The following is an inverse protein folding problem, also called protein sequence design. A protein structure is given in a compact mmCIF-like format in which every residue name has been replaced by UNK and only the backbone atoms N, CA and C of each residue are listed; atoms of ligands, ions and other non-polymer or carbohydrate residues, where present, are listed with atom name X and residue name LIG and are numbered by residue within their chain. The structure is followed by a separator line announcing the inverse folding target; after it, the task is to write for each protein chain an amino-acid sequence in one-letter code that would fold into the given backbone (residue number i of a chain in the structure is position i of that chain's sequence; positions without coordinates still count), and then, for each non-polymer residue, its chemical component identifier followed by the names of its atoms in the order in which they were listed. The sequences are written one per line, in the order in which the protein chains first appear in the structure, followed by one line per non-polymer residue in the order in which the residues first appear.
data_IF_566193242474
#
_entry.id   IF_566193242474
#
_cell.length_a   1.000
_cell.length_b   1.000
_cell.length_c   1.000
_cell.angle_alpha   90.00
_cell.angle_beta   90.00
_cell.angle_gamma   90.00
#
_symmetry.space_group_name_H-M   'P 1'
#
loop_
_entity.id
_entity.type
_entity.pdbx_description
1 polymer ?
#
# COMPACT_ATOMS: atom_id res chain seq x y z
N UNK A 1 28.64 21.20 -2.99
CA UNK A 1 28.46 19.65 -3.19
C UNK A 1 27.35 19.50 -2.67
N UNK A 2 25.86 19.73 -3.04
CA UNK A 2 24.11 19.86 -2.83
C UNK A 2 24.61 18.00 -2.28
N UNK A 3 24.51 18.85 -0.74
CA UNK A 3 23.85 17.10 0.07
C UNK A 3 22.44 17.27 -0.48
N UNK A 4 22.51 15.50 -1.25
CA UNK A 4 21.34 15.14 -1.75
C UNK A 4 20.48 14.54 -0.27
N UNK A 5 19.63 15.10 0.12
CA UNK A 5 18.81 14.70 1.46
C UNK A 5 18.31 13.38 1.26
N UNK A 6 17.97 12.42 2.20
CA UNK A 6 17.68 11.44 2.38
C UNK A 6 15.65 11.25 1.79
N UNK A 7 15.58 10.26 0.45
CA UNK A 7 14.51 10.07 0.34
C UNK A 7 13.48 9.42 0.92
N UNK A 8 12.02 9.87 1.05
CA UNK A 8 11.50 9.12 1.97
C UNK A 8 10.19 8.21 0.94
N UNK A 9 10.26 7.28 0.40
CA UNK A 9 9.29 6.62 -0.41
C UNK A 9 8.49 5.87 0.56
N UNK A 10 7.28 6.17 0.61
CA UNK A 10 6.21 6.16 1.40
C UNK A 10 5.29 5.03 0.48
N UNK A 11 5.23 4.19 1.02
CA UNK A 11 4.36 3.24 0.43
C UNK A 11 2.50 3.07 1.21
N UNK A 12 2.09 4.13 -0.32
CA UNK A 12 1.14 4.87 0.23
C UNK A 12 -0.28 3.72 -0.19
N UNK A 13 -0.98 3.27 0.39
CA UNK A 13 -2.03 1.96 0.11
C UNK A 13 -3.20 2.62 -0.35
N UNK A 14 -3.25 4.09 0.12
CA UNK A 14 -5.16 4.61 0.21
C UNK A 14 -5.81 4.25 1.48
N UNK A 15 -5.21 3.48 2.33
CA UNK A 15 -5.63 3.02 4.02
C UNK A 15 -5.39 4.50 4.64
N UNK A 16 -6.02 4.56 5.90
CA UNK A 16 -5.74 5.55 6.90
C UNK A 16 -4.20 5.91 7.33
N UNK A 17 -3.91 4.10 8.11
CA UNK A 17 -2.51 4.32 8.33
C UNK A 17 -1.15 4.77 7.88
N UNK A 18 -1.63 4.41 6.52
CA UNK A 18 -0.46 4.90 5.96
C UNK A 18 -0.94 6.01 5.30
N UNK A 19 -1.79 7.00 5.17
CA UNK A 19 -2.17 7.73 5.26
C UNK A 19 -1.60 9.18 6.11
N UNK A 20 -1.43 8.50 7.64
CA UNK A 20 -1.28 9.05 8.82
C UNK A 20 0.56 8.91 8.51
N UNK A 21 0.91 8.19 8.56
CA UNK A 21 2.11 7.68 8.09
C UNK A 21 2.79 8.46 6.59
N UNK A 22 2.32 9.01 5.96
CA UNK A 22 2.58 10.20 4.80
C UNK A 22 2.48 11.50 5.59
N UNK A 23 1.73 11.95 6.35
CA UNK A 23 1.67 12.78 6.82
C UNK A 23 2.81 13.14 8.11
N UNK A 24 3.14 11.98 8.95
CA UNK A 24 4.09 12.28 9.75
C UNK A 24 5.70 12.70 8.74
N UNK A 25 5.65 11.74 8.05
CA UNK A 25 6.98 11.88 7.17
C UNK A 25 7.44 13.55 6.59
N UNK A 26 6.27 13.90 5.76
CA UNK A 26 5.68 15.37 5.15
C UNK A 26 6.36 16.24 5.85
N UNK A 27 5.55 16.36 7.32
CA UNK A 27 5.88 17.11 8.37
C UNK A 27 7.11 17.18 9.04
N UNK A 28 7.98 16.28 9.12
CA UNK A 28 9.23 15.84 9.39
C UNK A 28 10.43 16.24 8.90
N UNK A 29 10.51 15.62 7.61
CA UNK A 29 11.36 15.32 6.47
C UNK A 29 10.79 16.64 4.98
N UNK A 30 9.86 17.45 5.43
CA UNK A 30 9.51 17.71 4.03
C UNK A 30 9.14 17.62 2.88
N UNK A 31 7.90 17.66 1.68
CA UNK A 31 7.14 17.41 0.98
C UNK A 31 8.51 17.01 -0.85
N UNK A 32 9.67 17.79 -0.57
CA UNK A 32 10.66 17.94 -1.23
C UNK A 32 11.47 16.16 -1.66
N UNK A 33 11.27 15.69 -0.54
CA UNK A 33 12.29 14.66 -0.11
C UNK A 33 11.36 13.47 0.37
N UNK A 34 9.79 13.62 -0.29
CA UNK A 34 9.24 12.43 0.00
C UNK A 34 8.37 12.11 -1.19
N UNK A 35 8.42 10.75 -1.39
CA UNK A 35 7.56 10.02 -2.69
C UNK A 35 6.23 9.92 -1.53
N UNK A 36 5.11 9.91 -2.49
CA UNK A 36 4.02 9.04 -2.42
C UNK A 36 3.82 7.49 -3.30
N UNK A 37 4.21 6.97 -2.95
CA UNK A 37 4.27 5.45 -3.95
C UNK A 37 3.10 4.26 -3.99
N UNK A 38 2.26 4.43 -4.72
CA UNK A 38 0.86 4.02 -4.77
C UNK A 38 0.83 2.47 -6.06
N UNK A 39 -0.01 1.98 -5.98
CA UNK A 39 -0.57 0.98 -6.99
C UNK A 39 -1.93 0.88 -7.19
N UNK A 40 -2.01 1.61 -7.93
CA UNK A 40 -3.46 1.64 -8.66
C UNK A 40 -4.45 0.21 -8.89
N UNK A 41 -5.35 -0.05 -8.91
CA UNK A 41 -5.85 -1.21 -8.69
C UNK A 41 -7.35 -0.82 -9.64
N UNK A 42 -7.66 -1.65 -10.27
CA UNK A 42 -8.80 -2.34 -11.07
C UNK A 42 -9.81 -1.58 -10.44
N UNK A 43 -10.94 -0.06 -10.96
CA UNK A 43 -11.74 0.19 -10.65
C UNK A 43 -13.49 -0.51 -10.63
N UNK A 44 -13.25 -1.83 -10.99
CA UNK A 44 -14.20 -2.61 -10.30
C UNK A 44 -14.15 -3.48 -9.06
N UNK A 45 -12.61 -2.96 -8.43
CA UNK A 45 -12.80 -3.74 -7.23
C UNK A 45 -11.94 -2.91 -6.16
N UNK A 46 -11.55 -2.04 -6.38
CA UNK A 46 -10.80 -0.61 -5.77
C UNK A 46 -12.01 0.59 -6.00
N UNK A 47 -12.50 0.78 -4.74
CA UNK A 47 -13.76 1.70 -4.28
C UNK A 47 -13.32 3.30 -4.87
N UNK A 48 -14.15 3.67 -5.31
CA UNK A 48 -13.90 5.10 -5.98
C UNK A 48 -13.61 6.03 -4.75
N UNK A 49 -14.29 5.90 -3.66
CA UNK A 49 -13.92 6.77 -2.56
C UNK A 49 -12.32 6.31 -2.34
N UNK A 50 -11.93 5.34 -2.07
CA UNK A 50 -10.08 5.52 -1.91
C UNK A 50 -9.52 6.30 -3.01
N UNK A 51 -10.10 6.32 -3.83
CA UNK A 51 -8.87 7.08 -5.12
C UNK A 51 -9.23 8.71 -4.63
N UNK A 52 -10.45 9.19 -4.10
CA UNK A 52 -11.01 10.49 -3.50
C UNK A 52 -10.17 10.50 -2.58
N UNK A 53 -9.96 9.47 -1.13
CA UNK A 53 -9.58 10.08 -0.46
C UNK A 53 -7.35 9.89 -0.93
N UNK A 54 -7.51 8.97 -1.48
CA UNK A 54 -5.73 9.42 -2.11
C UNK A 54 -5.83 10.32 -2.49
N UNK A 55 -6.45 11.27 -3.64
CA UNK A 55 -6.36 12.28 -4.02
C UNK A 55 -6.22 13.63 -2.67
N UNK A 56 -7.13 13.28 -2.16
CA UNK A 56 -7.21 14.22 -0.93
C UNK A 56 -5.73 14.16 0.02
N UNK A 57 -5.38 13.32 0.45
CA UNK A 57 -4.19 12.70 1.41
C UNK A 57 -3.26 14.14 0.33
N UNK A 58 -2.87 13.64 -1.03
CA UNK A 58 -1.88 13.65 -1.74
C UNK A 58 -1.92 15.78 -1.77
N UNK A 59 -3.34 15.85 -2.10
CA UNK A 59 -3.27 17.14 -2.35
C UNK A 59 -3.18 18.07 -0.91
N UNK A 60 -3.02 17.87 0.03
CA UNK A 60 -2.82 17.83 1.03
C UNK A 60 -1.25 18.20 1.31
N UNK A 61 -1.09 17.81 1.40
CA UNK A 61 0.48 17.13 1.14
C UNK A 61 1.42 17.69 0.52
N UNK A 62 0.83 18.75 -0.79
CA UNK A 62 1.20 18.99 -1.98
C UNK A 62 2.38 17.58 -2.83
N UNK A 63 1.99 16.64 -2.00
CA UNK A 63 3.01 15.59 -2.69
C UNK A 63 2.01 14.83 -4.22
N UNK A 64 2.51 15.02 -4.92
CA UNK A 64 1.77 14.14 -5.93
C UNK A 64 1.95 12.53 -5.90
N UNK A 65 1.12 11.31 -6.37
CA UNK A 65 1.31 10.34 -5.94
C UNK A 65 1.94 9.61 -6.92
N UNK A 66 2.78 8.80 -7.13
CA UNK A 66 3.68 8.34 -8.17
C UNK A 66 3.37 6.93 -7.96
N UNK A 67 2.97 6.55 -9.33
CA UNK A 67 1.89 5.26 -9.49
C UNK A 67 2.79 4.23 -10.39
N UNK A 68 3.41 2.99 -9.40
CA UNK A 68 4.16 2.15 -10.04
C UNK A 68 3.25 0.74 -10.14
N UNK A 69 2.63 0.91 -11.63
CA UNK A 69 1.46 0.03 -11.76
C UNK A 69 2.44 -0.40 -13.01
N UNK A 70 1.88 -2.01 -13.39
CA UNK A 70 1.72 -3.23 -14.37
C UNK A 70 0.81 -2.79 -15.36
N UNK A 71 1.14 -3.04 -16.56
CA UNK A 71 0.18 -2.64 -17.87
C UNK A 71 -1.00 -3.32 -17.90
N UNK A 72 -2.19 -3.09 -18.17
CA UNK A 72 -3.38 -3.87 -17.69
C UNK A 72 -3.96 -3.66 -16.55
N UNK A 73 -3.15 -3.24 -15.43
CA UNK A 73 -3.90 -2.77 -14.10
C UNK A 73 -4.98 -2.63 -14.10
N UNK A 74 -5.60 -1.78 -15.07
CA UNK A 74 -7.19 -0.99 -15.05
C UNK A 74 -8.14 -2.28 -15.32
N UNK A 75 -7.89 -3.09 -15.93
CA UNK A 75 -8.51 -4.13 -16.58
C UNK A 75 -8.69 -5.64 -16.08
N UNK A 76 -7.48 -5.36 -14.53
CA UNK A 76 -7.39 -7.04 -14.64
C UNK A 76 -7.15 -6.87 -12.84
N UNK A 77 -8.20 -7.59 -12.09
CA UNK A 77 -8.41 -7.57 -10.91
C UNK A 77 -7.83 -8.44 -10.23
N UNK A 78 -7.91 -9.02 -8.86
CA UNK A 78 -7.76 -9.93 -8.11
C UNK A 78 -8.25 -11.07 -8.85
N UNK A 79 -9.28 -11.26 -9.32
CA UNK A 79 -9.65 -12.86 -9.79
C UNK A 79 -9.20 -13.06 -11.10
N UNK A 80 -9.03 -12.08 -11.92
CA UNK A 80 -8.37 -12.29 -13.40
C UNK A 80 -7.05 -13.14 -12.89
N UNK A 81 -5.96 -12.51 -12.16
CA UNK A 81 -4.91 -12.45 -11.41
C UNK A 81 -5.01 -14.39 -11.04
N UNK A 82 -5.84 -14.96 -10.20
CA UNK A 82 -5.96 -16.09 -9.66
C UNK A 82 -6.02 -16.92 -10.72
N UNK A 83 -7.44 -16.62 -11.79
CA UNK A 83 -7.94 -17.53 -12.93
C UNK A 83 -6.77 -17.99 -13.93
N UNK A 84 -6.09 -17.02 -14.21
CA UNK A 84 -4.60 -16.79 -15.10
C UNK A 84 -3.64 -18.09 -14.25
N UNK A 85 -3.24 -18.08 -13.47
CA UNK A 85 -2.20 -18.80 -12.42
C UNK A 85 -3.08 -20.00 -12.40
N UNK A 86 -4.61 -20.64 -11.81
CA UNK A 86 -5.50 -21.39 -11.96
C UNK A 86 -4.61 -21.66 -9.98
N UNK A 87 -4.33 -20.78 -9.22
CA UNK A 87 -4.05 -20.69 -7.99
C UNK A 87 -4.00 -19.72 -7.24
N UNK A 88 -4.39 -19.57 -6.26
CA UNK A 88 -4.62 -18.28 -5.25
C UNK A 88 -3.22 -18.14 -4.72
N UNK A 89 -2.27 -18.81 -4.27
CA UNK A 89 -1.16 -18.93 -3.38
C UNK A 89 -0.48 -20.29 -3.80
N UNK A 90 1.23 -19.91 -3.90
CA UNK A 90 1.97 -21.24 -4.03
C UNK A 90 2.10 -21.86 -2.72
N UNK A 91 1.74 -21.68 -1.85
CA UNK A 91 1.91 -22.38 -0.30
C UNK A 91 1.16 -21.42 1.00
N UNK A 92 0.65 -22.53 1.96
CA UNK A 92 0.19 -22.12 3.11
C UNK A 92 1.00 -20.53 3.35
N UNK A 93 2.64 -20.58 3.44
CA UNK A 93 3.22 -18.96 3.95
C UNK A 93 3.57 -17.69 2.84
N UNK A 94 3.27 -18.64 1.80
CA UNK A 94 3.69 -17.89 0.38
C UNK A 94 2.65 -16.44 0.27
N UNK A 95 2.80 -14.93 -0.28
CA UNK A 95 2.26 -14.06 -0.71
C UNK A 95 0.98 -14.56 -1.60
N UNK A 96 -0.28 -13.95 -1.80
CA UNK A 96 -1.44 -14.34 -2.52
C UNK A 96 -1.14 -13.76 -4.19
N UNK A 97 -0.89 -14.40 -4.98
CA UNK A 97 -0.74 -14.24 -6.42
C UNK A 97 -1.33 -13.03 -6.71
N UNK A 98 -2.12 -12.18 -6.37
CA UNK A 98 -2.84 -11.24 -6.78
C UNK A 98 -2.13 -9.78 -6.03
N UNK A 99 -1.90 -10.06 -4.73
CA UNK A 99 -0.91 -9.13 -3.98
C UNK A 99 0.66 -8.85 -4.71
N UNK A 100 1.08 -10.19 -5.10
CA UNK A 100 2.23 -10.63 -5.29
C UNK A 100 2.37 -9.55 -7.56
N UNK A 101 1.78 -9.88 -8.36
CA UNK A 101 1.58 -9.46 -9.37
C UNK A 101 0.92 -8.07 -9.48
N UNK A 102 -0.37 -7.38 -8.51
CA UNK A 102 -0.52 -5.97 -8.37
C UNK A 102 -0.18 -5.05 -8.09
N UNK A 103 0.80 -5.60 -6.93
CA UNK A 103 1.78 -4.37 -6.27
C UNK A 103 3.12 -4.94 -5.93
N UNK A 104 3.10 -6.30 -5.37
CA UNK A 104 5.17 -6.87 -4.85
C UNK A 104 5.95 -6.46 -6.28
N UNK A 105 5.15 -7.32 -7.64
CA UNK A 105 6.31 -7.46 -8.99
C UNK A 105 6.43 -5.82 -9.18
N UNK A 106 5.30 -5.12 -9.31
CA UNK A 106 5.69 -3.54 -9.93
C UNK A 106 6.11 -2.89 -8.87
N UNK A 107 6.14 -2.74 -7.52
CA UNK A 107 7.03 -1.96 -6.29
C UNK A 107 8.73 -2.13 -6.36
N UNK A 108 8.45 -3.88 -7.06
CA UNK A 108 10.23 -4.04 -6.87
C UNK A 108 10.60 -3.83 -7.87
N UNK A 109 10.41 -3.83 -8.78
CA UNK A 109 10.44 -3.22 -10.64
C UNK A 109 10.63 -1.83 -10.43
N UNK A 110 9.76 -0.80 -10.15
CA UNK A 110 10.12 0.30 -9.68
C UNK A 110 11.01 0.84 -9.04
N UNK A 111 11.18 -0.06 -7.62
CA UNK A 111 12.75 0.18 -6.87
C UNK A 111 13.74 0.15 -7.77
N UNK A 112 14.13 -1.10 -8.57
CA UNK A 112 15.30 -1.06 -9.51
C UNK A 112 15.40 -0.54 -10.30
N UNK A 113 14.62 0.62 -11.08
CA UNK A 113 14.81 1.47 -11.70
C UNK A 113 14.74 2.56 -11.55
N UNK A 114 14.72 2.93 -10.38
CA UNK A 114 14.40 4.51 -10.06
C UNK A 114 15.92 4.47 -8.70
N UNK A 115 15.82 3.70 -8.08
CA UNK A 115 17.05 3.15 -6.72
C UNK A 115 17.71 2.15 -6.82
N UNK A 116 18.46 1.99 -8.00
CA UNK A 116 18.52 0.35 -7.94
C UNK A 116 19.65 0.32 -6.62
N UNK A 117 19.90 -0.79 -5.83
CA UNK A 117 20.37 -1.31 -4.69
C UNK A 117 21.24 -2.40 -5.59
N UNK A 118 22.73 -2.55 -4.25
CA UNK A 118 23.86 -3.41 -4.30
C UNK A 118 24.05 -4.38 -3.28
N UNK A 119 23.11 -5.25 -3.14
CA UNK A 119 23.14 -5.77 -2.21
C UNK A 119 24.27 -6.31 -1.28
N UNK A 120 25.17 -7.01 -0.55
CA UNK A 120 24.44 -6.94 0.77
C UNK A 120 24.54 -5.36 1.19
N UNK A 121 25.10 -4.57 0.56
CA UNK A 121 25.18 -2.82 1.07
C UNK A 121 23.53 -2.25 1.19
N UNK A 122 23.44 -1.56 1.99
CA UNK A 122 22.24 -1.13 2.38
C UNK A 122 22.34 0.72 2.10
N UNK A 123 21.18 0.97 0.86
CA UNK A 123 21.27 2.36 0.85
C UNK A 123 20.99 3.35 1.93
N UNK A 124 21.67 4.65 2.16
CA UNK A 124 21.82 5.10 3.25
C UNK A 124 20.75 6.45 2.96
N UNK A 125 20.63 7.01 1.16
CA UNK A 125 20.22 8.18 0.56
C UNK A 125 18.47 8.05 0.79
N UNK A 126 17.76 6.79 0.90
CA UNK A 126 16.76 6.36 0.62
C UNK A 126 16.27 5.34 1.92
N UNK A 127 14.88 5.77 2.03
CA UNK A 127 13.89 5.04 3.12
C UNK A 127 12.90 4.97 2.92
N UNK A 128 12.56 3.44 3.00
CA UNK A 128 11.07 2.97 2.50
C UNK A 128 10.35 2.93 3.82
N UNK A 129 8.92 3.95 3.65
CA UNK A 129 7.73 4.03 4.88
C UNK A 129 6.93 3.44 4.66
N UNK A 130 6.44 2.76 5.82
CA UNK A 130 5.74 2.32 6.06
C UNK A 130 4.67 2.00 7.20
N UNK A 131 3.00 2.27 6.95
CA UNK A 131 2.17 2.47 7.81
C UNK A 131 1.56 1.47 8.86
N UNK A 132 3.00 0.84 9.39
CA UNK A 132 2.73 -0.21 10.45
C UNK A 132 2.76 0.23 12.09
N UNK A 133 1.97 -0.11 12.93
CA UNK A 133 2.28 0.46 14.49
C UNK A 133 2.77 -0.52 15.33
N UNK A 134 2.80 -0.02 16.26
CA UNK A 134 3.75 -1.08 17.53
C UNK A 134 2.88 -2.15 17.68
N UNK A 135 1.91 -2.30 17.93
CA UNK A 135 1.06 -3.66 17.65
C UNK A 135 1.44 -4.86 16.41
N UNK A 136 2.04 -4.42 15.35
CA UNK A 136 2.55 -4.90 14.74
C UNK A 136 3.96 -5.54 14.28
N UNK A 137 4.55 -5.54 15.21
CA UNK A 137 5.81 -6.23 15.49
C UNK A 137 6.29 -7.15 14.35
N UNK A 138 5.96 -8.24 14.65
CA UNK A 138 6.44 -9.31 13.66
C UNK A 138 5.91 -8.95 12.06
N UNK A 139 5.31 -7.78 12.08
CA UNK A 139 5.14 -7.57 10.29
C UNK A 139 6.17 -6.32 9.93
N UNK A 140 6.85 -5.47 11.18
CA UNK A 140 8.00 -4.61 11.30
C UNK A 140 9.12 -5.66 10.97
N UNK A 141 9.56 -6.90 11.87
CA UNK A 141 10.66 -7.48 11.85
C UNK A 141 11.06 -7.76 10.10
N UNK A 142 9.69 -8.45 9.93
CA UNK A 142 9.82 -9.35 8.80
C UNK A 142 10.03 -8.10 7.59
N UNK A 143 9.42 -6.98 7.31
CA UNK A 143 9.22 -6.21 6.61
C UNK A 143 10.91 -5.71 6.43
N UNK A 144 11.47 -5.83 7.67
CA UNK A 144 13.18 -4.83 7.64
C UNK A 144 13.83 -5.94 7.12
N UNK A 145 13.76 -7.37 7.67
CA UNK A 145 14.89 -8.20 6.88
C UNK A 145 14.78 -8.46 5.64
N UNK A 146 13.14 -8.49 4.79
CA UNK A 146 13.23 -8.40 3.65
C UNK A 146 13.57 -7.54 2.52
N UNK A 147 13.60 -6.21 3.19
CA UNK A 147 14.09 -4.81 2.83
C UNK A 147 15.83 -5.16 2.42
N UNK A 148 15.85 -4.90 3.89
CA UNK A 148 17.45 -5.05 4.19
C UNK A 148 18.24 -5.87 3.16
N UNK A 149 17.60 -7.07 3.14
CA UNK A 149 18.64 -8.19 1.97
C UNK A 149 18.39 -7.48 0.22
N UNK A 150 17.29 -6.96 0.00
CA UNK A 150 16.86 -6.04 -1.00
C UNK A 150 18.04 -4.74 -1.14
N UNK A 151 19.06 -4.51 -0.23
CA UNK A 151 19.74 -3.12 -0.33
C UNK A 151 19.06 -2.09 0.36
N UNK A 152 17.60 -2.18 1.42
CA UNK A 152 16.98 -0.80 1.26
C UNK A 152 16.57 -0.63 2.88
N UNK A 153 16.77 0.42 3.12
CA UNK A 153 16.55 0.81 4.85
C UNK A 153 14.65 0.71 5.04
N UNK A 154 14.21 0.81 6.27
CA UNK A 154 12.17 0.94 6.44
C UNK A 154 12.35 1.75 8.23
N UNK A 155 11.36 2.74 7.73
CA UNK A 155 10.53 3.37 8.44
C UNK A 155 9.34 3.36 8.96
N UNK A 156 8.80 3.04 9.95
CA UNK A 156 7.74 2.95 10.39
C UNK A 156 6.99 4.55 11.32
N UNK A 157 6.50 5.12 10.73
CA UNK A 157 6.29 6.77 11.61
C UNK A 157 4.97 6.31 12.90
N UNK A 158 3.99 5.81 12.44
CA UNK A 158 3.47 5.24 13.40
C UNK A 158 3.80 4.16 14.69
N UNK A 159 5.31 4.20 15.03
CA UNK A 159 6.16 3.49 15.97
C UNK A 159 6.89 4.68 16.62
N UNK A 160 6.96 6.01 16.19
CA UNK A 160 7.65 7.55 16.78
C UNK A 160 7.11 7.85 18.23
N UNK A 161 7.80 7.72 19.27
CA UNK A 161 7.65 8.41 20.48
C UNK A 161 7.04 9.82 20.08
N UNK A 162 6.96 10.55 19.29
CA UNK A 162 5.97 11.75 18.92
C UNK A 162 5.50 11.57 17.92
N UNK A 163 4.33 12.04 17.61
CA UNK A 163 3.83 12.35 16.34
C UNK A 163 2.86 13.13 16.62
N UNK A 164 2.15 14.04 14.90
CA UNK A 164 1.62 15.00 15.06
C UNK A 164 0.33 15.17 15.03
N UNK A 165 -0.29 13.89 14.12
CA UNK A 165 -1.65 13.44 14.54
C UNK A 165 -1.34 11.80 14.79
N UNK A 166 -3.06 11.45 15.37
CA UNK A 166 -3.08 10.33 15.58
C UNK A 166 -4.40 9.70 14.75
N UNK A 167 -5.04 10.41 13.95
CA UNK A 167 -6.20 10.55 13.07
C UNK A 167 -6.53 11.20 12.10
N UNK A 168 -6.59 10.76 10.69
CA UNK A 168 -6.55 11.82 9.15
C UNK A 168 -7.36 12.41 9.46
N UNK A 169 -8.52 12.19 10.02
CA UNK A 169 -9.10 13.21 10.19
C UNK A 169 -9.46 14.55 11.02
N UNK A 170 -7.97 14.27 11.98
CA UNK A 170 -7.41 15.75 12.45
C UNK A 170 -6.46 16.72 11.45
N UNK A 171 -6.76 16.49 10.11
CA UNK A 171 -6.37 17.17 9.12
C UNK A 171 -7.31 17.59 8.27
N UNK A 172 -8.83 17.23 8.66
CA UNK A 172 -9.86 17.81 8.20
C UNK A 172 -10.28 16.52 6.20
N UNK A 173 -9.94 15.31 6.51
CA UNK A 173 -9.71 14.30 5.47
C UNK A 173 -10.31 13.25 6.20
N UNK A 174 -11.71 13.55 5.44
CA UNK A 174 -12.61 12.12 6.14
C UNK A 174 -12.02 10.41 5.35
N UNK A 175 -11.97 9.87 5.97
CA UNK A 175 -11.52 8.31 6.07
C UNK A 175 -12.48 8.02 5.05
N UNK A 176 -12.16 6.84 4.56
CA UNK A 176 -12.81 5.70 3.33
C UNK A 176 -14.02 5.37 3.67
N UNK A 177 -15.14 5.61 2.80
CA UNK A 177 -16.33 4.94 3.63
C UNK A 177 -16.13 3.63 3.31
N UNK A 178 -15.36 2.74 2.56
CA UNK A 178 -15.18 1.62 2.93
C UNK A 178 -15.19 0.95 4.54
N UNK A 179 -14.56 2.12 5.49
CA UNK A 179 -14.21 1.57 6.66
C UNK A 179 -15.63 1.09 7.27
N UNK A 180 -16.42 2.19 7.25
CA UNK A 180 -17.49 2.00 7.98
C UNK A 180 -18.22 0.41 7.55
N UNK A 181 -18.12 -0.09 6.13
CA UNK A 181 -18.54 -1.37 5.58
C UNK A 181 -17.22 -2.50 5.56
N UNK A 182 -16.13 -2.48 5.87
CA UNK A 182 -15.38 -3.21 5.96
C UNK A 182 -14.18 -3.11 6.89
N UNK A 183 -14.46 -1.80 7.74
CA UNK A 183 -12.84 -1.64 8.68
C UNK A 183 -11.51 -1.65 8.21
N UNK A 184 -11.69 -1.51 6.81
CA UNK A 184 -10.20 -1.43 5.53
C UNK A 184 -10.59 -1.03 4.47
N UNK A 185 -9.40 -0.66 3.84
CA UNK A 185 -9.47 0.09 2.24
C UNK A 185 -8.51 -1.27 1.07
N UNK A 186 -9.36 -2.64 1.31
CA UNK A 186 -8.41 -3.49 1.29
C UNK A 186 -9.88 -3.53 -0.61
N UNK A 187 -9.20 -4.33 -1.44
CA UNK A 187 -10.02 -4.59 -2.88
C UNK A 187 -11.65 -5.35 -2.33
N UNK A 188 -12.48 -4.66 -2.76
CA UNK A 188 -13.58 -5.49 -2.64
C UNK A 188 -13.80 -6.91 -3.28
N UNK A 189 -14.05 -7.73 -2.65
CA UNK A 189 -13.81 -9.51 -2.85
C UNK A 189 -12.46 -9.77 -2.32
N UNK A 190 -11.56 -9.27 -1.48
CA UNK A 190 -10.20 -9.56 -1.46
C UNK A 190 -10.70 -10.97 -0.97
N UNK A 191 -9.33 -11.98 -1.95
CA UNK A 191 -9.75 -13.03 -1.48
C UNK A 191 -8.75 -13.54 -0.02
N UNK A 192 -7.88 -12.79 0.41
CA UNK A 192 -7.66 -12.76 1.78
C UNK A 192 -8.66 -12.74 3.03
N UNK A 193 -9.75 -12.32 2.55
CA UNK A 193 -10.53 -11.39 3.43
C UNK A 193 -11.26 -12.26 4.60
N UNK A 194 -11.65 -12.84 5.43
CA UNK A 194 -12.54 -13.25 6.94
C UNK A 194 -13.72 -13.45 6.02
N UNK A 195 -14.73 -14.02 6.69
CA UNK A 195 -16.20 -14.48 6.54
C UNK A 195 -16.78 -12.78 6.59
N UNK A 196 -16.51 -12.33 7.23
CA UNK A 196 -17.43 -11.04 7.32
C UNK A 196 -17.63 -10.12 6.25
N UNK A 197 -16.47 -10.07 5.34
CA UNK A 197 -16.06 -9.25 4.43
C UNK A 197 -16.77 -10.41 3.40
N UNK A 198 -16.49 -11.71 3.00
CA UNK A 198 -16.92 -11.74 2.13
C UNK A 198 -18.97 -12.19 2.14
N UNK A 199 -19.78 -12.13 3.65
CA UNK A 199 -21.13 -11.58 3.91
C UNK A 199 -21.27 -10.87 3.35
N UNK A 200 -20.55 -9.38 3.17
CA UNK A 200 -21.08 -8.11 3.07
C UNK A 200 -20.94 -7.91 1.37
N UNK A 201 -19.58 -8.49 0.88
CA UNK A 201 -20.03 -9.11 -1.03
C UNK A 201 -21.19 -9.81 -1.32
N UNK A 202 -20.82 -10.68 -0.05
CA UNK A 202 -22.66 -11.28 -0.99
C UNK A 202 -23.93 -10.43 -0.89
N UNK A 203 -23.92 -9.44 0.16
CA UNK A 203 -25.21 -8.87 -0.19
C UNK A 203 -25.32 -7.46 -0.55
N UNK A 204 -24.01 -7.32 -0.81
CA UNK A 204 -23.82 -5.58 -1.46
C UNK A 204 -23.53 -5.80 -2.75
N UNK A 205 -22.49 -6.93 -3.54
CA UNK A 205 -21.50 -6.61 -4.61
C UNK A 205 -22.13 -7.82 -5.15
N UNK A 206 -23.41 -8.39 -5.45
CA UNK A 206 -23.90 -9.70 -6.42
C UNK A 206 -22.64 -10.03 -7.31
N UNK A 207 -22.17 -8.93 -8.13
CA UNK A 207 -21.29 -9.45 -9.60
C UNK A 207 -19.80 -9.75 -8.97
N UNK A 208 -19.46 -9.38 -7.71
CA UNK A 208 -17.75 -9.10 -7.35
C UNK A 208 -18.62 -10.54 -6.78
N UNK A 209 -19.47 -11.25 -5.99
CA UNK A 209 -19.52 -12.40 -5.53
C UNK A 209 -19.64 -13.29 -6.77
N UNK A 210 -20.38 -13.36 -7.60
CA UNK A 210 -20.38 -14.32 -8.82
C UNK A 210 -18.98 -14.11 -9.35
N UNK A 211 -18.37 -13.67 -9.75
CA UNK A 211 -16.71 -13.70 -10.19
C UNK A 211 -16.34 -14.52 -9.12
N UNK A 212 -16.25 -13.89 -8.07
CA UNK A 212 -15.40 -15.21 -6.57
C UNK A 212 -15.61 -16.39 -7.18
N UNK A 213 -17.17 -16.81 -7.38
CA UNK A 213 -17.47 -18.63 -7.02
C UNK A 213 -16.26 -19.12 -8.37
N UNK A 214 -16.48 -18.13 -9.60
CA UNK A 214 -15.49 -18.29 -11.02
C UNK A 214 -14.22 -18.60 -10.92
N UNK A 215 -13.27 -17.96 -10.30
CA UNK A 215 -12.28 -18.08 -9.61
C UNK A 215 -11.69 -18.81 -8.70
#
# INVERSE_FOLDING_TARGET
MVVVGMRHIVCFSGGHSSAVAAVEVVRKFGAEDTILLNHDLCPRTEDADIKRFKKQVSDYLGVPITYANMPGWDVKDQFDVCMEIKAFKAGAQSTAFCTNRLKTEPFHKWLSEHYPANPPEVRDDISLVYGFDANEQHRIRRRVGIMAAMGYQTEYPLTWEVRTIHDIEEVGIERPKTYSIFNHANCTGCLKAGKQHWFVVYCLYPEIWGKAKLS
#
